data_IF_407942406083
#
_entry.id   IF_407942406083
#
_cell.length_a   1.000
_cell.length_b   1.000
_cell.length_c   1.000
_cell.angle_alpha   90.00
_cell.angle_beta   90.00
_cell.angle_gamma   90.00
#
_symmetry.space_group_name_H-M   'P 1'
#
loop_
_entity.id
_entity.type
_entity.pdbx_description
1 polymer ?
#
# COMPACT_ATOMS: atom_id res chain seq x y z
N UNK A 1 38.27 -6.16 26.32
CA UNK A 1 37.16 -5.88 26.69
C UNK A 1 36.45 -5.24 25.46
N UNK A 2 35.88 -6.05 24.05
CA UNK A 2 34.68 -4.84 23.21
C UNK A 2 34.00 -3.60 23.68
N UNK A 3 33.99 -4.44 24.47
CA UNK A 3 32.59 -3.03 25.09
C UNK A 3 33.63 -1.93 25.63
N UNK A 4 34.50 -2.09 26.58
CA UNK A 4 35.35 -0.89 27.01
C UNK A 4 36.24 -0.60 25.93
N UNK A 5 36.86 -0.71 24.68
CA UNK A 5 37.42 -0.83 23.26
C UNK A 5 35.95 0.43 22.11
N UNK A 6 34.72 0.05 22.27
CA UNK A 6 34.10 0.82 21.83
C UNK A 6 33.62 2.21 22.34
N UNK A 7 33.68 2.29 24.20
CA UNK A 7 33.39 3.26 24.66
C UNK A 7 34.64 4.37 24.67
N UNK A 8 35.62 3.80 24.59
CA UNK A 8 36.83 4.48 24.67
C UNK A 8 36.77 5.23 23.05
N UNK A 9 36.63 4.56 22.34
CA UNK A 9 36.26 5.29 20.60
C UNK A 9 35.18 6.21 20.31
N UNK A 10 34.48 6.19 21.83
CA UNK A 10 33.27 7.12 21.72
C UNK A 10 32.09 6.68 21.21
N UNK A 11 32.14 5.47 20.64
CA UNK A 11 30.91 4.76 19.77
C UNK A 11 29.58 4.31 20.58
N UNK A 12 28.83 4.94 19.93
CA UNK A 12 27.58 4.04 20.66
C UNK A 12 27.05 2.92 19.85
N UNK A 13 26.15 1.77 20.72
CA UNK A 13 25.72 0.45 19.76
C UNK A 13 24.85 1.23 19.64
N UNK A 14 23.78 0.97 18.66
CA UNK A 14 22.76 1.31 17.84
C UNK A 14 21.60 -0.17 17.78
N UNK A 15 22.91 -1.21 17.76
CA UNK A 15 21.94 -2.59 17.62
C UNK A 15 22.85 -3.54 18.19
N UNK A 16 22.36 -4.19 18.72
CA UNK A 16 23.22 -5.87 19.36
C UNK A 16 22.25 -7.10 19.40
N UNK A 17 22.92 -8.03 18.48
CA UNK A 17 22.22 -9.29 18.61
C UNK A 17 23.27 -10.49 19.29
N UNK A 18 23.10 -11.13 19.79
CA UNK A 18 23.63 -12.51 20.09
C UNK A 18 23.19 -13.67 19.49
N UNK A 19 24.10 -14.74 18.85
CA UNK A 19 23.55 -16.01 18.79
C UNK A 19 24.59 -17.15 19.50
N UNK A 20 23.84 -17.92 20.08
CA UNK A 20 24.33 -19.49 20.55
C UNK A 20 24.74 -20.48 18.78
N UNK A 21 26.44 -20.71 18.82
CA UNK A 21 26.51 -21.41 17.61
C UNK A 21 26.48 -22.90 18.42
N UNK A 22 26.55 -23.39 19.74
CA UNK A 22 26.63 -24.61 20.28
C UNK A 22 27.90 -24.95 20.25
N UNK A 23 28.99 -23.95 20.11
CA UNK A 23 29.92 -23.80 20.31
C UNK A 23 30.74 -23.13 21.49
N UNK A 24 32.40 -23.16 21.80
CA UNK A 24 32.48 -22.16 22.94
C UNK A 24 32.82 -20.76 22.70
N UNK A 25 32.35 -20.32 21.75
CA UNK A 25 32.24 -18.46 21.65
C UNK A 25 30.54 -18.31 21.36
N UNK A 26 30.11 -17.34 21.01
CA UNK A 26 29.30 -16.24 20.85
C UNK A 26 29.25 -15.35 19.88
N UNK A 27 28.41 -15.60 19.03
CA UNK A 27 28.42 -14.10 18.26
C UNK A 27 27.78 -13.30 18.18
N UNK A 28 28.34 -12.36 18.82
CA UNK A 28 27.56 -10.99 17.90
C UNK A 28 27.53 -10.04 17.20
N UNK A 29 26.34 -9.86 16.66
CA UNK A 29 26.51 -8.65 15.42
C UNK A 29 26.11 -7.04 16.29
N UNK A 30 26.74 -6.19 16.07
CA UNK A 30 26.58 -4.81 16.59
C UNK A 30 26.48 -4.03 15.62
N UNK A 31 25.54 -3.34 15.08
CA UNK A 31 25.73 -1.41 14.90
C UNK A 31 26.31 -0.75 15.86
N UNK A 32 27.39 0.31 15.12
CA UNK A 32 27.76 1.28 16.14
C UNK A 32 27.73 2.84 15.40
N UNK A 33 26.83 3.51 15.94
CA UNK A 33 26.88 4.96 15.86
C UNK A 33 28.09 5.64 16.10
N UNK A 34 28.80 6.13 14.64
CA UNK A 34 29.78 6.43 14.82
C UNK A 34 29.57 7.99 13.90
N UNK A 35 30.33 9.34 15.11
CA UNK A 35 30.17 10.61 14.97
C UNK A 35 31.35 10.76 14.00
N UNK A 36 32.62 10.33 13.81
CA UNK A 36 33.61 10.21 13.17
C UNK A 36 34.63 9.38 12.59
N UNK A 37 34.13 9.20 11.22
CA UNK A 37 34.54 7.87 10.60
C UNK A 37 36.01 8.34 10.47
N UNK A 38 36.74 8.80 10.44
CA UNK A 38 37.98 8.68 10.64
C UNK A 38 39.00 7.86 11.65
N UNK A 39 38.10 7.62 12.42
CA UNK A 39 38.13 6.84 13.84
C UNK A 39 37.74 5.35 13.83
N UNK A 40 37.40 4.85 12.63
CA UNK A 40 36.69 3.78 12.20
C UNK A 40 38.03 2.53 12.08
N UNK A 41 39.29 3.19 11.40
CA UNK A 41 40.81 2.08 10.92
C UNK A 41 40.71 2.14 12.40
N UNK A 42 41.15 2.72 13.67
CA UNK A 42 41.65 2.72 14.49
C UNK A 42 41.19 1.68 15.33
N UNK A 43 39.91 2.03 15.92
CA UNK A 43 38.88 1.14 16.44
C UNK A 43 38.84 -0.45 15.82
N UNK A 44 38.92 -0.87 14.51
CA UNK A 44 38.80 -2.33 13.84
C UNK A 44 40.19 -2.22 14.28
N UNK A 45 41.17 -2.10 14.20
CA UNK A 45 42.58 -2.23 14.38
C UNK A 45 42.48 -2.83 16.19
N UNK A 46 41.91 -2.07 17.42
CA UNK A 46 42.06 -2.61 18.44
C UNK A 46 40.88 -3.34 18.44
N UNK A 47 40.08 -3.63 17.97
CA UNK A 47 38.90 -4.85 18.01
C UNK A 47 39.45 -5.80 17.55
N UNK A 48 39.93 -5.91 16.30
CA UNK A 48 40.70 -7.41 15.91
C UNK A 48 41.38 -7.98 16.64
N UNK A 49 42.29 -7.10 17.69
CA UNK A 49 43.47 -7.87 18.42
C UNK A 49 42.71 -8.09 19.57
N UNK A 50 41.64 -8.04 20.27
CA UNK A 50 40.51 -8.49 21.29
C UNK A 50 39.65 -9.65 20.59
N UNK A 51 39.33 -9.87 19.92
CA UNK A 51 38.30 -10.59 19.35
C UNK A 51 38.62 -10.46 17.62
N UNK A 52 38.03 -12.11 17.22
CA UNK A 52 37.89 -12.11 15.49
C UNK A 52 36.52 -11.16 15.30
N UNK A 53 37.36 -10.00 14.30
CA UNK A 53 36.07 -8.89 13.88
C UNK A 53 35.83 -9.38 12.42
N UNK A 54 34.14 -9.49 11.92
CA UNK A 54 34.32 -9.60 10.67
C UNK A 54 33.25 -8.23 10.20
N UNK A 55 33.30 -7.33 9.44
CA UNK A 55 32.94 -5.80 8.79
C UNK A 55 31.82 -6.51 8.08
N UNK A 56 30.18 -6.65 8.49
CA UNK A 56 29.50 -6.80 7.59
C UNK A 56 28.92 -5.43 6.96
N UNK A 57 29.98 -5.42 5.91
CA UNK A 57 29.51 -3.91 4.70
C UNK A 57 28.27 -4.65 3.55
N UNK A 58 27.00 -3.79 3.56
CA UNK A 58 25.67 -3.75 3.01
C UNK A 58 26.20 -3.94 1.47
N UNK A 59 27.03 -2.56 0.75
CA UNK A 59 26.91 -1.99 0.02
C UNK A 59 28.37 -1.70 -0.11
N UNK A 60 29.31 -2.33 -1.31
CA UNK A 60 30.86 -2.34 -1.16
C UNK A 60 30.89 -0.36 -1.96
N UNK A 61 29.97 -0.07 -2.65
CA UNK A 61 29.74 1.29 -3.04
C UNK A 61 29.55 2.00 -2.64
N UNK A 62 28.94 2.28 -1.01
CA UNK A 62 28.44 3.48 -0.10
C UNK A 62 29.37 3.55 0.68
N UNK A 63 30.43 2.22 0.74
CA UNK A 63 31.87 2.76 2.12
C UNK A 63 30.66 3.04 3.62
N UNK A 64 29.40 2.63 3.58
CA UNK A 64 28.66 2.82 4.62
C UNK A 64 29.53 1.47 5.94
N UNK A 65 30.19 1.93 6.66
CA UNK A 65 30.01 1.32 8.13
C UNK A 65 29.41 1.16 8.60
N UNK A 66 28.44 1.94 8.94
CA UNK A 66 27.42 2.15 10.09
C UNK A 66 25.37 2.40 9.69
N UNK A 67 24.78 1.12 10.60
CA UNK A 67 23.96 0.73 10.43
C UNK A 67 22.82 2.40 10.59
N UNK A 68 23.54 2.81 11.64
CA UNK A 68 22.43 3.77 12.07
C UNK A 68 22.74 4.98 10.95
N UNK A 69 23.92 5.42 10.70
CA UNK A 69 24.18 6.59 9.65
C UNK A 69 22.80 5.99 8.23
N UNK A 70 23.23 4.91 7.93
CA UNK A 70 22.72 4.35 6.69
C UNK A 70 20.64 4.82 7.05
N UNK A 71 20.84 4.50 8.21
CA UNK A 71 18.98 4.86 8.72
C UNK A 71 18.72 6.10 8.84
N UNK A 72 19.57 6.99 9.49
CA UNK A 72 19.19 8.56 9.51
C UNK A 72 19.20 8.99 8.19
N UNK A 73 20.20 8.70 6.93
CA UNK A 73 20.02 9.31 6.14
C UNK A 73 19.36 8.52 5.00
N UNK A 74 18.97 7.49 5.09
CA UNK A 74 17.46 7.00 4.60
C UNK A 74 16.24 7.60 5.18
N UNK A 75 16.16 7.91 6.08
CA UNK A 75 14.72 8.64 6.82
C UNK A 75 14.86 10.32 6.66
N UNK A 76 15.65 10.57 7.16
CA UNK A 76 16.22 11.87 6.52
C UNK A 76 15.79 12.00 4.87
N UNK A 77 16.24 11.60 4.18
CA UNK A 77 16.05 11.27 2.79
C UNK A 77 14.59 11.27 2.23
N UNK A 78 13.73 10.58 3.06
CA UNK A 78 11.93 10.53 3.40
C UNK A 78 11.22 11.47 3.73
N UNK A 79 11.73 11.90 4.50
CA UNK A 79 11.05 13.31 5.80
C UNK A 79 11.39 14.24 4.48
N UNK A 80 12.35 14.55 3.53
CA UNK A 80 12.72 15.62 3.02
C UNK A 80 11.88 15.46 1.40
N UNK A 81 12.15 14.32 0.73
CA UNK A 81 11.40 13.99 -0.82
C UNK A 81 9.62 14.06 -0.39
N UNK A 82 8.91 13.61 0.93
CA UNK A 82 7.79 13.86 1.25
C UNK A 82 7.36 15.20 1.79
N UNK A 83 8.40 15.75 2.22
CA UNK A 83 8.45 17.24 3.30
C UNK A 83 7.75 16.61 4.69
N UNK A 84 7.98 15.73 5.01
CA UNK A 84 6.98 15.02 6.54
C UNK A 84 7.37 16.00 7.91
N UNK A 85 6.31 16.13 8.66
CA UNK A 85 7.47 16.72 9.84
C UNK A 85 8.22 16.19 10.77
N UNK A 86 8.66 16.83 11.51
CA UNK A 86 9.75 15.57 12.44
C UNK A 86 9.67 14.81 13.00
N UNK A 87 7.90 15.00 13.68
CA UNK A 87 7.50 13.46 14.00
C UNK A 87 7.34 12.59 13.63
N UNK A 88 7.16 12.14 12.27
CA UNK A 88 7.34 10.96 11.29
C UNK A 88 8.07 10.37 11.29
N UNK A 89 9.71 11.29 12.01
CA UNK A 89 11.16 10.25 11.92
C UNK A 89 11.39 8.96 12.71
N UNK A 90 10.93 9.21 14.46
CA UNK A 90 10.90 7.74 14.62
C UNK A 90 10.21 6.78 14.75
N UNK A 91 8.76 7.11 14.41
CA UNK A 91 8.06 5.88 13.02
C UNK A 91 8.78 5.44 11.86
N UNK A 92 9.46 6.40 11.21
CA UNK A 92 10.37 5.80 10.28
C UNK A 92 11.52 4.82 10.11
N UNK A 93 12.20 5.42 11.33
CA UNK A 93 13.68 4.81 12.02
C UNK A 93 13.22 3.29 12.59
N UNK A 94 12.39 3.07 13.35
CA UNK A 94 11.97 1.83 14.03
C UNK A 94 11.22 0.94 12.62
N UNK A 95 10.70 1.11 11.88
CA UNK A 95 10.18 0.67 10.56
C UNK A 95 11.38 0.34 9.77
N UNK A 96 12.23 1.18 9.59
CA UNK A 96 13.31 1.04 8.71
C UNK A 96 14.51 -0.01 9.38
N UNK A 97 14.37 0.12 10.54
CA UNK A 97 15.06 -1.04 11.42
C UNK A 97 14.52 -2.68 11.39
N UNK A 98 13.54 -2.39 11.52
CA UNK A 98 12.69 -3.78 11.30
C UNK A 98 12.64 -4.36 10.41
N UNK A 99 12.88 -3.44 9.06
CA UNK A 99 12.48 -3.95 7.85
C UNK A 99 13.94 -4.51 7.06
N UNK A 100 15.38 -4.08 7.92
CA UNK A 100 16.52 -4.81 7.57
C UNK A 100 16.73 -5.75 8.00
N UNK A 101 16.38 -5.96 9.67
CA UNK A 101 16.13 -7.24 10.79
C UNK A 101 15.93 -8.03 10.14
N UNK A 102 14.42 -7.91 9.40
CA UNK A 102 13.32 -8.71 8.90
C UNK A 102 14.28 -9.74 7.77
N UNK A 103 14.67 -8.41 6.42
CA UNK A 103 15.13 -9.01 5.11
C UNK A 103 16.94 -9.76 5.63
N UNK A 104 17.49 -9.64 6.81
CA UNK A 104 18.62 -9.67 6.93
C UNK A 104 18.61 -11.32 7.43
N UNK A 105 17.66 -11.21 8.01
CA UNK A 105 16.85 -12.71 8.83
C UNK A 105 16.94 -13.89 7.64
N UNK A 106 16.58 -13.57 6.66
CA UNK A 106 15.57 -14.17 5.32
C UNK A 106 17.02 -14.63 4.24
N UNK A 107 17.95 -13.76 4.92
CA UNK A 107 19.12 -13.69 3.63
C UNK A 107 18.76 -12.89 2.25
N UNK A 108 17.59 -11.85 2.26
CA UNK A 108 17.24 -10.89 1.30
C UNK A 108 18.33 -9.83 1.50
N UNK A 109 18.59 -9.31 0.62
CA UNK A 109 19.35 -7.90 0.23
C UNK A 109 18.45 -6.79 0.41
N UNK A 110 18.97 -6.04 1.71
CA UNK A 110 18.03 -4.87 2.09
C UNK A 110 18.53 -3.82 1.23
N UNK A 111 19.29 -3.67 0.69
CA UNK A 111 19.98 -2.55 -0.37
C UNK A 111 18.13 -2.26 -1.17
N UNK A 112 18.22 -3.17 -1.88
CA UNK A 112 16.68 -3.35 -2.77
C UNK A 112 16.08 -2.84 -2.77
N UNK A 113 15.22 -3.01 -1.37
CA UNK A 113 14.23 -2.64 -1.05
C UNK A 113 14.00 -1.10 -0.44
N UNK A 114 15.37 -0.75 0.46
CA UNK A 114 15.69 0.51 0.47
C UNK A 114 15.76 1.39 -0.66
N UNK A 115 16.24 1.05 -1.77
CA UNK A 115 15.95 2.02 -2.63
C UNK A 115 14.74 1.88 -3.51
N UNK A 116 13.82 0.81 -3.76
CA UNK A 116 12.33 1.24 -4.14
C UNK A 116 11.57 1.88 -3.60
N UNK A 117 11.58 1.77 -2.04
CA UNK A 117 11.08 2.40 -1.04
C UNK A 117 11.52 4.03 -1.07
N UNK A 118 12.78 4.22 -1.60
CA UNK A 118 13.37 5.79 -2.03
C UNK A 118 12.76 6.31 -3.23
N UNK A 119 12.70 5.53 -4.02
CA UNK A 119 11.96 5.72 -5.52
C UNK A 119 10.36 5.92 -5.72
N UNK A 120 10.19 5.44 -4.98
CA UNK A 120 8.73 5.04 -4.48
C UNK A 120 8.21 6.53 -3.91
N UNK A 121 8.80 6.95 -2.71
CA UNK A 121 8.82 8.46 -2.20
C UNK A 121 9.16 9.63 -3.03
N UNK A 122 9.91 9.34 -3.85
CA UNK A 122 10.34 10.46 -5.23
C UNK A 122 9.45 10.63 -6.20
N UNK A 123 8.32 9.67 -6.79
CA UNK A 123 7.56 9.70 -7.66
C UNK A 123 6.33 9.82 -6.86
N UNK A 124 5.99 9.64 -5.64
CA UNK A 124 4.40 10.13 -5.42
C UNK A 124 5.10 11.43 -4.81
N UNK A 125 6.20 12.05 -4.54
CA UNK A 125 6.44 13.45 -4.45
C UNK A 125 6.70 14.02 -5.77
N UNK A 126 7.10 13.42 -6.85
CA UNK A 126 7.46 14.33 -7.91
C UNK A 126 5.89 14.30 -8.73
N UNK A 127 4.90 13.74 -8.34
CA UNK A 127 3.38 13.43 -8.84
C UNK A 127 2.88 14.48 -8.29
N UNK A 128 2.86 15.55 -7.08
CA UNK A 128 1.87 16.35 -6.32
C UNK A 128 1.88 18.05 -6.54
N UNK A 129 0.94 18.48 -6.65
CA UNK A 129 0.92 19.82 -6.60
C UNK A 129 0.62 20.23 -8.30
N UNK A 130 1.40 21.10 -8.95
CA UNK A 130 1.43 21.44 -10.54
C UNK A 130 1.46 20.35 -11.24
N UNK A 131 2.22 19.37 -10.94
CA UNK A 131 2.41 17.80 -11.52
C UNK A 131 1.66 16.80 -11.09
N UNK A 132 0.33 16.81 -10.14
CA UNK A 132 -0.55 16.00 -10.54
C UNK A 132 -1.23 16.05 -12.03
N UNK A 133 -0.92 15.24 -12.48
CA UNK A 133 -1.48 15.01 -13.56
C UNK A 133 -2.45 14.02 -14.10
N UNK A 134 -3.39 13.24 -13.20
CA UNK A 134 -4.61 12.21 -13.45
C UNK A 134 -5.05 12.11 -15.02
N UNK A 135 -5.52 10.73 -15.72
CA UNK A 135 -5.87 10.87 -16.40
C UNK A 135 -7.69 10.98 -15.75
N UNK A 136 -8.43 11.35 -16.18
CA UNK A 136 -9.66 11.52 -16.67
C UNK A 136 -10.60 10.87 -17.40
N UNK A 137 -11.04 9.87 -17.19
CA UNK A 137 -12.16 9.52 -18.55
C UNK A 137 -13.63 9.42 -17.87
N UNK A 138 -14.55 9.94 -18.70
CA UNK A 138 -15.89 9.84 -18.54
C UNK A 138 -16.48 8.87 -19.38
N UNK A 139 -17.54 7.53 -18.50
CA UNK A 139 -17.68 6.38 -19.33
C UNK A 139 -19.29 6.81 -18.96
N UNK A 140 -20.56 6.69 -20.23
CA UNK A 140 -21.54 6.50 -20.04
C UNK A 140 -21.76 4.81 -19.47
N UNK A 141 -22.27 4.98 -18.51
CA UNK A 141 -23.00 3.36 -17.89
C UNK A 141 -24.28 2.43 -18.64
N UNK A 142 -25.27 3.97 -18.28
CA UNK A 142 -26.28 3.62 -18.92
C UNK A 142 -27.26 5.12 -19.90
N UNK A 143 -28.24 4.96 -19.73
CA UNK A 143 -29.07 6.35 -20.52
C UNK A 143 -29.08 7.56 -19.22
N UNK A 144 -28.75 7.07 -17.98
CA UNK A 144 -29.19 8.01 -16.83
C UNK A 144 -28.02 7.75 -16.05
N UNK A 145 -27.32 6.63 -16.25
CA UNK A 145 -26.06 6.58 -15.12
C UNK A 145 -24.75 6.90 -15.82
N UNK A 146 -24.02 7.51 -15.19
CA UNK A 146 -22.06 7.67 -15.59
C UNK A 146 -21.42 7.30 -15.09
N UNK A 147 -20.20 7.25 -14.74
CA UNK A 147 -18.91 6.47 -14.57
C UNK A 147 -17.87 7.71 -14.65
N UNK A 148 -17.08 8.45 -14.35
CA UNK A 148 -15.90 9.31 -14.30
C UNK A 148 -14.83 8.58 -13.39
N UNK A 149 -13.75 7.70 -14.17
CA UNK A 149 -12.55 7.09 -13.67
C UNK A 149 -11.66 8.28 -13.85
N UNK A 150 -11.08 8.51 -12.49
CA UNK A 150 -10.04 9.49 -12.05
C UNK A 150 -8.62 8.22 -12.34
N UNK A 151 -7.26 8.20 -12.76
CA UNK A 151 -6.26 7.68 -12.33
C UNK A 151 -5.12 8.56 -11.88
N UNK A 152 -5.06 8.93 -10.84
CA UNK A 152 -3.63 9.36 -10.48
C UNK A 152 -2.43 8.95 -10.90
N UNK A 153 -1.27 10.12 -11.15
CA UNK A 153 0.15 9.29 -11.59
C UNK A 153 0.38 8.36 -10.23
N UNK A 154 0.33 8.00 -9.28
CA UNK A 154 0.61 7.49 -8.70
C UNK A 154 -0.85 6.49 -7.74
N UNK A 155 -0.65 4.93 -7.10
CA UNK A 155 -1.62 4.98 -6.43
C UNK A 155 -2.95 4.10 -7.13
N UNK A 156 -4.01 4.26 -6.77
CA UNK A 156 -5.12 3.53 -6.92
C UNK A 156 -5.99 4.36 -7.93
N UNK A 157 -7.16 3.91 -8.91
CA UNK A 157 -8.14 4.71 -9.27
C UNK A 157 -8.69 4.98 -8.29
N UNK A 158 -10.00 6.46 -8.19
CA UNK A 158 -11.16 7.01 -7.79
C UNK A 158 -12.07 6.65 -8.57
N UNK A 159 -13.54 5.84 -8.72
CA UNK A 159 -14.66 5.90 -9.77
C UNK A 159 -15.64 7.21 -8.97
N UNK A 160 -16.31 7.75 -9.58
CA UNK A 160 -17.18 8.54 -9.09
C UNK A 160 -18.30 7.93 -10.58
N UNK A 161 -19.23 7.40 -9.28
CA UNK A 161 -20.77 7.49 -10.10
C UNK A 161 -21.62 8.30 -10.00
N UNK A 162 -22.60 8.91 -10.73
CA UNK A 162 -23.59 10.38 -10.99
C UNK A 162 -24.59 9.50 -11.18
N UNK A 163 -25.68 9.94 -10.91
CA UNK A 163 -26.89 9.12 -11.30
C UNK A 163 -28.15 10.21 -11.09
N UNK A 164 -28.60 11.73 -11.85
CA UNK A 164 -29.05 12.89 -11.60
C UNK A 164 -28.19 13.54 -10.57
N UNK A 165 -28.90 13.89 -9.70
CA UNK A 165 -28.03 14.20 -8.52
C UNK A 165 -27.24 13.38 -7.63
N UNK A 166 -27.80 12.46 -7.33
CA UNK A 166 -26.50 11.43 -6.48
C UNK A 166 -25.63 10.85 -7.16
N UNK A 167 -24.70 10.82 -6.27
CA UNK A 167 -23.24 10.51 -6.30
C UNK A 167 -22.62 9.86 -5.48
N UNK A 168 -21.83 8.72 -5.91
CA UNK A 168 -21.28 7.80 -5.11
C UNK A 168 -19.78 7.53 -5.62
N UNK A 169 -18.60 7.64 -4.44
CA UNK A 169 -17.69 7.36 -5.02
C UNK A 169 -17.23 5.72 -4.40
N UNK A 170 -15.91 5.28 -5.06
CA UNK A 170 -15.66 4.29 -5.38
C UNK A 170 -14.27 4.12 -5.22
N UNK A 171 -13.53 4.11 -4.15
CA UNK A 171 -12.00 3.80 -3.70
C UNK A 171 -11.38 5.47 -3.32
N UNK A 172 -10.54 5.99 -2.72
CA UNK A 172 -9.71 7.00 -3.27
C UNK A 172 -8.73 7.70 -3.00
N UNK A 173 -7.60 6.41 -3.45
CA UNK A 173 -6.43 6.91 -3.77
C UNK A 173 -5.82 7.48 -2.33
N UNK A 174 -4.29 7.43 -2.84
CA UNK A 174 -3.37 8.18 -1.26
C UNK A 174 -3.61 9.17 -0.96
N UNK A 175 -3.62 9.44 0.27
CA UNK A 175 -3.91 10.50 1.75
C UNK A 175 -2.90 11.64 1.04
N UNK A 176 -1.86 11.74 0.23
CA UNK A 176 -0.61 12.31 0.36
C UNK A 176 -1.10 13.14 -1.02
N UNK A 177 -2.11 12.56 -1.74
CA UNK A 177 -3.09 13.59 -2.77
C UNK A 177 -4.28 14.21 -2.68
N UNK A 178 -4.04 14.34 -1.27
CA UNK A 178 -5.74 15.05 -0.68
C UNK A 178 -5.76 16.10 -1.55
N UNK A 179 -5.01 17.39 -1.10
CA UNK A 179 -5.17 18.66 -2.11
C UNK A 179 -5.61 18.91 -3.49
N UNK A 180 -5.02 17.70 -4.14
CA UNK A 180 -5.08 17.60 -5.61
C UNK A 180 -6.61 17.14 -5.52
N UNK A 181 -6.56 15.94 -5.27
CA UNK A 181 -7.94 14.91 -5.57
C UNK A 181 -8.99 16.16 -5.51
N UNK A 182 -9.26 16.59 -3.86
CA UNK A 182 -10.46 17.42 -2.85
C UNK A 182 -10.37 18.99 -4.80
N UNK A 183 -9.49 19.58 -4.79
CA UNK A 183 -9.45 20.13 -5.93
C UNK A 183 -10.06 19.51 -7.23
N UNK A 184 -9.92 18.20 -7.62
CA UNK A 184 -10.60 17.71 -8.96
C UNK A 184 -12.02 17.21 -8.38
N UNK A 185 -12.66 16.51 -7.15
CA UNK A 185 -13.71 16.68 -6.96
C UNK A 185 -14.93 17.46 -7.02
N UNK A 186 -14.38 18.85 -6.47
CA UNK A 186 -14.55 20.07 -6.34
C UNK A 186 -15.18 20.49 -8.40
N UNK A 187 -14.50 20.07 -8.92
CA UNK A 187 -14.48 20.48 -10.54
C UNK A 187 -15.35 19.45 -11.15
N UNK A 188 -15.42 18.06 -10.44
CA UNK A 188 -16.09 17.08 -11.52
C UNK A 188 -17.59 17.32 -10.71
N UNK A 189 -17.83 16.99 -9.32
CA UNK A 189 -19.30 17.43 -8.78
C UNK A 189 -19.67 18.59 -8.33
N UNK A 190 -20.96 18.65 -8.90
CA UNK A 190 -21.63 19.71 -8.47
C UNK A 190 -21.43 20.11 -6.62
N UNK A 191 -21.75 20.97 -6.54
CA UNK A 191 -21.69 21.59 -4.74
C UNK A 191 -21.06 20.71 -3.95
N UNK A 192 -20.27 19.79 -4.53
CA UNK A 192 -19.10 18.93 -3.30
C UNK A 192 -19.01 18.86 -2.32
N UNK A 193 -18.83 20.66 -1.77
CA UNK A 193 -18.26 20.61 -0.83
C UNK A 193 -19.58 20.71 0.46
N UNK A 194 -21.07 21.09 -0.07
CA UNK A 194 -22.57 21.55 0.64
C UNK A 194 -23.03 20.10 0.06
N UNK A 195 -22.67 18.95 -0.04
CA UNK A 195 -23.35 17.57 -0.37
C UNK A 195 -22.89 16.71 0.83
N UNK A 196 -23.80 15.88 1.36
CA UNK A 196 -23.34 14.23 1.82
C UNK A 196 -22.31 13.28 0.88
N UNK A 197 -21.74 13.42 1.95
CA UNK A 197 -20.52 12.47 0.83
C UNK A 197 -20.30 10.86 0.98
N UNK A 198 -20.86 10.26 0.28
CA UNK A 198 -20.32 8.92 0.72
C UNK A 198 -19.39 7.94 -0.69
N UNK A 199 -18.96 6.92 0.02
CA UNK A 199 -17.98 6.23 -0.66
C UNK A 199 -17.88 5.15 0.01
N UNK A 200 -18.00 3.76 -1.60
CA UNK A 200 -17.86 2.90 -1.51
C UNK A 200 -16.59 2.42 -1.37
N UNK A 201 -15.79 1.74 -0.63
CA UNK A 201 -14.42 0.79 -0.72
C UNK A 201 -14.64 -0.75 -1.25
N UNK A 202 -13.53 -0.58 -1.90
CA UNK A 202 -13.53 -2.04 -2.52
C UNK A 202 -13.03 -2.93 -1.20
N UNK A 203 -11.76 -2.56 -1.18
CA UNK A 203 -11.22 -3.15 -0.29
C UNK A 203 -10.48 -2.16 1.20
N UNK A 204 -9.78 -2.53 1.87
CA UNK A 204 -8.96 -1.69 3.07
C UNK A 204 -7.23 -2.03 2.63
N UNK A 205 -6.82 -1.30 1.78
CA UNK A 205 -5.85 -0.71 1.66
C UNK A 205 -5.10 0.69 1.82
N UNK A 206 -3.90 0.99 1.72
CA UNK A 206 -3.67 2.33 1.95
C UNK A 206 -4.02 3.16 0.78
N UNK A 207 -3.65 2.81 -0.32
CA UNK A 207 -3.72 3.71 -1.46
C UNK A 207 -5.74 3.69 -1.71
N UNK A 208 -6.58 2.82 -1.49
CA UNK A 208 -7.82 2.85 -1.43
C UNK A 208 -8.30 3.52 -0.27
N UNK A 209 -7.94 4.03 0.60
CA UNK A 209 -8.45 4.04 1.60
C UNK A 209 -7.72 5.53 2.26
N UNK A 210 -7.00 6.22 1.29
CA UNK A 210 -5.93 7.82 1.67
C UNK A 210 -7.23 9.01 2.29
N UNK A 211 -8.70 9.14 1.26
CA UNK A 211 -9.30 10.17 1.21
C UNK A 211 -10.31 9.90 2.33
N UNK A 212 -10.83 8.72 2.93
CA UNK A 212 -12.13 8.47 4.01
C UNK A 212 -12.30 9.26 4.87
N UNK A 213 -10.99 10.09 5.30
CA UNK A 213 -11.51 11.03 6.11
C UNK A 213 -12.05 12.02 5.99
N UNK A 214 -12.65 12.34 4.83
CA UNK A 214 -12.82 13.40 3.58
C UNK A 214 -14.35 13.00 3.51
N UNK A 215 -14.91 12.00 4.14
CA UNK A 215 -16.40 11.21 3.62
C UNK A 215 -16.81 11.20 4.74
N UNK A 216 -18.66 11.28 5.06
CA UNK A 216 -19.56 11.51 5.92
C UNK A 216 -19.66 10.56 6.28
N UNK A 217 -19.71 9.12 5.58
CA UNK A 217 -20.31 7.76 5.14
C UNK A 217 -19.53 7.15 4.43
N UNK A 218 -18.97 5.81 4.97
CA UNK A 218 -17.92 4.93 4.53
C UNK A 218 -18.76 3.37 4.24
N UNK A 219 -18.85 3.13 2.70
CA UNK A 219 -19.66 1.68 2.79
C UNK A 219 -18.75 0.75 2.55
N UNK A 220 -19.05 -0.41 2.67
CA UNK A 220 -17.94 -1.74 2.68
C UNK A 220 -18.58 -2.88 3.76
N UNK A 221 -17.38 -4.03 3.19
CA UNK A 221 -17.69 -5.16 3.78
C UNK A 221 -17.14 -5.47 5.15
N UNK A 222 -17.94 -6.29 6.07
CA UNK A 222 -17.19 -7.07 7.29
C UNK A 222 -15.81 -6.85 7.38
N UNK A 223 -14.82 -7.81 7.06
CA UNK A 223 -13.85 -7.80 6.87
C UNK A 223 -12.93 -6.51 6.82
N UNK A 224 -13.44 -5.41 5.38
CA UNK A 224 -12.45 -3.94 5.45
C UNK A 224 -12.83 -3.24 6.47
N UNK A 225 -14.07 -3.29 7.28
CA UNK A 225 -14.37 -2.58 8.45
C UNK A 225 -13.86 -3.44 9.76
N UNK A 226 -13.45 -4.50 9.63
CA UNK A 226 -12.65 -4.70 10.55
C UNK A 226 -11.00 -4.47 10.61
N UNK A 227 -10.56 -4.66 9.20
CA UNK A 227 -9.26 -3.87 9.24
C UNK A 227 -8.76 -2.38 9.76
N UNK A 228 -10.09 -1.55 9.21
CA UNK A 228 -9.90 -0.41 9.55
C UNK A 228 -10.33 -0.25 11.10
N UNK A 229 -10.80 -0.78 12.00
CA UNK A 229 -11.04 -0.51 13.34
C UNK A 229 -9.57 -0.82 13.90
N UNK A 230 -9.20 -2.10 14.00
CA UNK A 230 -8.10 -2.78 14.02
C UNK A 230 -6.92 -1.36 14.01
N UNK A 231 -6.95 -0.92 12.47
CA UNK A 231 -5.66 0.23 12.28
C UNK A 231 -6.06 1.51 13.31
N UNK A 232 -7.01 1.87 13.46
CA UNK A 232 -7.83 3.18 14.45
C UNK A 232 -7.27 2.76 15.75
N UNK A 233 -7.27 1.22 15.83
CA UNK A 233 -6.96 1.03 17.59
C UNK A 233 -5.74 0.76 17.47
N UNK A 234 -4.59 1.13 16.65
CA UNK A 234 -3.24 0.73 16.74
C UNK A 234 -2.98 -0.59 16.98
N UNK A 235 -3.84 -1.69 15.84
CA UNK A 235 -3.06 -2.65 15.95
C UNK A 235 -3.20 -3.27 14.31
N UNK A 236 -2.70 -4.44 13.92
CA UNK A 236 -1.91 -4.69 12.91
C UNK A 236 -3.78 -5.31 11.86
N UNK A 237 -3.56 -4.30 11.05
CA UNK A 237 -4.35 -5.31 9.76
C UNK A 237 -3.62 -6.11 9.19
N UNK A 238 -4.57 -6.23 8.02
CA UNK A 238 -4.70 -7.89 7.31
C UNK A 238 -3.15 -7.87 7.06
N UNK A 239 -2.62 -6.55 5.96
CA UNK A 239 -1.13 -6.95 5.64
C UNK A 239 -0.15 -6.74 6.77
N UNK A 240 -0.17 -5.92 7.73
CA UNK A 240 0.66 -6.19 8.77
C UNK A 240 1.36 -7.61 9.35
N UNK A 241 -0.04 -8.28 9.70
CA UNK A 241 0.11 -10.12 10.02
C UNK A 241 1.09 -10.85 9.60
N UNK A 242 1.79 -9.94 8.24
CA UNK A 242 3.09 -10.70 7.57
C UNK A 242 4.14 -9.89 8.07
N UNK A 243 4.69 -10.24 8.51
CA UNK A 243 6.10 -9.72 9.56
C UNK A 243 7.21 -9.16 8.70
N UNK A 244 7.36 -9.85 6.90
CA UNK A 244 8.12 -9.22 5.99
C UNK A 244 7.22 -7.94 5.51
N UNK A 245 5.94 -7.47 5.57
CA UNK A 245 5.31 -6.26 4.66
C UNK A 245 5.06 -5.50 5.95
N UNK A 246 4.95 -5.92 7.36
CA UNK A 246 4.67 -4.73 8.11
C UNK A 246 5.29 -3.80 8.39
N UNK A 247 6.57 -3.47 8.38
CA UNK A 247 7.26 -2.30 8.40
C UNK A 247 7.23 -1.63 6.94
N UNK A 248 7.06 -2.35 5.70
CA UNK A 248 7.29 -1.45 4.56
C UNK A 248 5.46 -0.70 4.91
N UNK A 249 4.71 -1.67 4.88
CA UNK A 249 2.97 -0.75 5.02
C UNK A 249 3.23 0.45 6.20
N UNK A 250 3.77 0.21 7.20
CA UNK A 250 4.25 1.26 8.51
C UNK A 250 4.54 2.62 7.83
N UNK A 251 5.92 2.40 6.72
CA UNK A 251 6.50 3.30 6.35
C UNK A 251 5.88 4.23 5.25
N UNK A 252 5.31 2.63 4.14
CA UNK A 252 3.78 3.71 3.07
C UNK A 252 2.77 4.70 4.35
N UNK A 253 2.34 4.07 5.18
CA UNK A 253 1.08 4.62 5.65
C UNK A 253 1.53 6.25 6.23
N UNK A 254 2.97 6.54 6.67
CA UNK A 254 4.04 7.85 7.39
C UNK A 254 3.96 8.67 6.06
N UNK A 255 5.05 7.56 5.28
CA UNK A 255 4.83 8.67 3.95
C UNK A 255 3.86 9.13 3.51
N UNK A 256 2.64 8.46 3.17
CA UNK A 256 1.58 9.05 2.49
C UNK A 256 0.70 10.12 3.81
N UNK A 257 0.98 10.21 4.73
CA UNK A 257 0.26 10.69 5.92
C UNK A 257 -1.39 10.22 5.56
N UNK A 258 -1.49 9.08 5.89
CA UNK A 258 -2.47 7.90 5.85
C UNK A 258 -2.70 7.94 7.38
N UNK A 259 -4.64 7.69 7.55
CA UNK A 259 -4.91 7.63 8.78
C UNK A 259 -6.16 7.29 8.76
N UNK A 260 -6.80 6.30 9.33
CA UNK A 260 -8.54 5.55 8.98
C UNK A 260 -9.40 6.32 9.28
N UNK A 261 -10.36 6.38 8.93
CA UNK A 261 -11.47 6.85 9.41
C UNK A 261 -12.23 7.11 10.87
N UNK A 262 -13.20 7.84 11.13
CA UNK A 262 -13.47 7.52 12.34
C UNK A 262 -14.76 6.08 12.11
N UNK A 263 -14.78 5.45 13.29
CA UNK A 263 -15.37 4.08 13.27
C UNK A 263 -16.93 4.46 13.12
N UNK A 264 -17.30 5.42 13.76
CA UNK A 264 -18.76 5.92 13.64
C UNK A 264 -19.19 6.31 11.83
N UNK A 265 -17.90 6.43 11.28
CA UNK A 265 -18.55 6.99 9.69
C UNK A 265 -18.63 5.45 8.80
N UNK A 266 -18.07 4.62 9.64
CA UNK A 266 -18.34 3.40 8.66
C UNK A 266 -19.43 2.17 8.89
N UNK A 267 -19.87 2.32 7.96
CA UNK A 267 -21.56 1.40 7.74
C UNK A 267 -20.90 -0.27 6.72
N UNK A 268 -21.24 -0.90 7.58
CA UNK A 268 -20.93 -2.25 6.92
C UNK A 268 -22.26 -2.87 6.29
N UNK A 269 -22.10 -3.18 4.93
CA UNK A 269 -23.23 -3.43 4.49
C UNK A 269 -23.38 -4.89 4.36
N UNK A 270 -22.62 -5.58 3.73
CA UNK A 270 -21.94 -7.08 3.42
C UNK A 270 -21.42 -7.74 4.21
N UNK A 271 -21.42 -9.44 3.76
CA UNK A 271 -20.32 -10.60 4.86
C UNK A 271 -19.94 -10.28 6.07
N UNK A 272 -19.24 -11.38 5.94
CA UNK A 272 -18.76 -11.68 7.69
C UNK A 272 -17.60 -11.49 7.96
N UNK A 273 -17.14 -11.94 8.78
CA UNK A 273 -16.01 -12.43 9.54
C UNK A 273 -15.10 -13.92 9.18
N UNK A 274 -16.05 -14.48 8.86
CA UNK A 274 -15.71 -16.16 8.61
C UNK A 274 -14.88 -16.44 7.66
N UNK A 275 -13.91 -17.13 7.20
CA UNK A 275 -13.29 -17.17 5.56
C UNK A 275 -14.56 -17.58 4.97
N UNK A 276 -14.17 -17.14 3.81
CA UNK A 276 -15.25 -18.33 2.38
C UNK A 276 -14.78 -19.61 2.19
N UNK A 277 -15.85 -20.28 1.51
CA UNK A 277 -15.46 -21.34 1.10
C UNK A 277 -14.81 -21.59 -0.12
N UNK A 278 -15.51 -21.02 -1.09
CA UNK A 278 -15.09 -20.53 -2.38
C UNK A 278 -13.72 -19.32 -2.55
N UNK A 279 -13.25 -19.50 -4.35
CA UNK A 279 -12.47 -18.09 -4.13
C UNK A 279 -13.43 -16.78 -3.91
N UNK A 280 -14.58 -17.09 -4.78
CA UNK A 280 -14.98 -15.87 -4.38
C UNK A 280 -16.62 -16.28 -4.81
N UNK A 281 -17.41 -15.71 -3.32
CA UNK A 281 -18.93 -15.74 -3.41
C UNK A 281 -19.71 -14.67 -3.13
N UNK A 282 -21.02 -14.81 -3.57
CA UNK A 282 -21.74 -13.63 -3.59
C UNK A 282 -22.50 -13.24 -1.93
N UNK A 283 -22.39 -11.96 -1.07
CA UNK A 283 -22.23 -11.46 -0.18
C UNK A 283 -23.67 -10.80 -0.25
N UNK A 284 -24.01 -10.23 -1.63
CA UNK A 284 -25.35 -9.85 -1.35
C UNK A 284 -25.89 -8.75 -2.64
N UNK A 285 -26.28 -7.55 -2.39
CA UNK A 285 -26.45 -6.72 -3.64
C UNK A 285 -26.58 -5.42 -3.34
N UNK A 286 -26.17 -4.50 -4.61
CA UNK A 286 -26.02 -3.00 -3.94
C UNK A 286 -26.49 -1.89 -4.98
N UNK A 287 -27.77 -0.96 -5.30
CA UNK A 287 -28.47 -0.71 -5.85
C UNK A 287 -28.09 1.29 -6.19
N UNK A 288 -27.69 1.43 -7.58
CA UNK A 288 -27.25 3.17 -7.41
C UNK A 288 -28.01 3.17 -8.64
N UNK A 289 -28.72 4.31 -8.48
CA UNK A 289 -29.61 4.52 -9.65
C UNK A 289 -30.06 3.64 -10.59
N UNK A 290 -30.00 3.15 -11.65
CA UNK A 290 -30.94 2.00 -12.74
C UNK A 290 -29.85 0.85 -12.68
N UNK A 291 -28.55 1.45 -11.86
CA UNK A 291 -27.34 0.17 -11.76
C UNK A 291 -28.12 -0.64 -10.65
N UNK A 292 -27.67 -2.41 -10.57
CA UNK A 292 -28.29 -3.22 -9.55
C UNK A 292 -26.98 -4.29 -9.69
N UNK A 293 -26.58 -4.09 -8.94
CA UNK A 293 -24.91 -4.68 -8.34
C UNK A 293 -25.33 -6.02 -7.80
N UNK A 294 -24.82 -6.96 -7.90
CA UNK A 294 -24.17 -8.03 -7.63
C UNK A 294 -22.99 -7.99 -6.67
N UNK A 295 -22.85 -7.90 -5.28
CA UNK A 295 -21.89 -8.21 -4.74
C UNK A 295 -20.99 -8.89 -4.14
N UNK A 296 -19.90 -9.44 -4.65
CA UNK A 296 -19.21 -10.45 -4.56
C UNK A 296 -17.76 -10.16 -3.78
N UNK A 297 -17.24 -11.05 -2.50
CA UNK A 297 -16.36 -11.24 -1.87
C UNK A 297 -15.38 -11.99 -2.25
N UNK A 298 -13.77 -11.29 -2.20
CA UNK A 298 -12.77 -12.50 -2.68
C UNK A 298 -12.46 -13.30 -1.69
N UNK A 299 -12.14 -14.21 -1.00
CA UNK A 299 -11.52 -15.12 -0.45
C UNK A 299 -10.36 -14.40 0.77
N UNK A 300 -9.67 -13.31 0.08
CA UNK A 300 -8.35 -12.73 0.47
C UNK A 300 -7.18 -13.29 -0.26
N UNK A 301 -7.50 -13.40 -1.77
CA UNK A 301 -5.91 -13.31 -2.38
C UNK A 301 -5.45 -12.31 -2.47
N UNK A 302 -5.85 -11.37 -2.56
CA UNK A 302 -5.03 -9.53 -2.61
C UNK A 302 -5.41 -9.43 -1.13
N UNK A 303 -7.05 -9.03 -0.59
CA UNK A 303 -7.15 -8.78 0.53
C UNK A 303 -8.44 -9.43 1.53
N UNK A 304 -8.28 -9.61 2.83
CA UNK A 304 -9.55 -10.28 2.96
C UNK A 304 -10.62 -9.27 2.87
N UNK A 305 -11.65 -9.61 2.36
CA UNK A 305 -12.85 -8.46 2.42
C UNK A 305 -12.94 -7.63 1.00
N UNK A 306 -12.15 -7.68 0.61
CA UNK A 306 -12.26 -7.65 -1.16
C UNK A 306 -13.26 -7.56 -1.26
N UNK A 307 -14.21 -6.77 -2.36
CA UNK A 307 -15.62 -6.68 -3.12
C UNK A 307 -15.17 -6.35 -4.30
N UNK A 308 -16.04 -7.02 -5.74
CA UNK A 308 -16.13 -7.04 -6.26
C UNK A 308 -17.83 -6.39 -7.04
N UNK A 309 -18.40 -5.36 -7.92
CA UNK A 309 -19.75 -5.26 -7.84
C UNK A 309 -19.59 -5.57 -9.53
N UNK A 310 -20.97 -6.21 -9.82
CA UNK A 310 -21.31 -6.81 -11.08
C UNK A 310 -22.50 -6.29 -11.39
N UNK A 311 -22.71 -5.58 -12.38
CA UNK A 311 -23.84 -5.52 -13.00
C UNK A 311 -24.30 -6.10 -14.12
N UNK A 312 -24.75 -7.43 -14.53
CA UNK A 312 -24.83 -8.44 -15.51
C UNK A 312 -25.99 -7.77 -16.64
N UNK A 313 -27.02 -6.98 -16.45
CA UNK A 313 -27.53 -6.43 -16.99
C UNK A 313 -27.15 -5.42 -17.73
N UNK A 314 -26.19 -4.67 -17.62
CA UNK A 314 -25.74 -3.73 -17.79
C UNK A 314 -24.10 -3.86 -18.35
N UNK A 315 -23.86 -4.92 -18.07
CA UNK A 315 -22.46 -5.97 -18.46
C UNK A 315 -21.32 -4.67 -18.01
N UNK A 316 -21.24 -4.47 -16.27
CA UNK A 316 -20.17 -3.68 -15.88
C UNK A 316 -19.71 -4.18 -14.55
N UNK A 317 -18.47 -4.12 -14.56
CA UNK A 317 -17.81 -5.20 -12.83
C UNK A 317 -16.63 -3.72 -12.73
N UNK A 318 -16.99 -3.63 -11.79
CA UNK A 318 -15.27 -2.78 -10.71
C UNK A 318 -15.12 -4.24 -9.52
N UNK A 319 -13.78 -4.13 -10.42
CA UNK A 319 -13.21 -5.29 -9.65
C UNK A 319 -12.35 -4.84 -8.49
N UNK A 320 -12.51 -4.28 -8.40
CA UNK A 320 -11.19 -3.45 -7.28
C UNK A 320 -9.59 -4.10 -7.65
N UNK A 321 -9.00 -5.12 -6.94
CA UNK A 321 -7.51 -5.17 -7.18
C UNK A 321 -7.54 -6.82 -7.57
N UNK A 322 -8.45 -7.13 -7.31
CA UNK A 322 -8.75 -8.57 -8.03
C UNK A 322 -8.34 -8.40 -9.54
N UNK A 323 -8.76 -7.59 -10.48
CA UNK A 323 -8.04 -7.30 -11.17
C UNK A 323 -7.89 -6.13 -11.77
N UNK A 324 -6.49 -5.82 -12.05
CA UNK A 324 -6.10 -4.49 -12.75
C UNK A 324 -5.51 -4.49 -13.97
N UNK A 325 -6.20 -3.75 -14.57
CA UNK A 325 -5.52 -3.74 -16.21
C UNK A 325 -4.24 -2.86 -15.95
N UNK A 326 -3.09 -3.57 -16.19
CA UNK A 326 -1.77 -3.46 -16.13
C UNK A 326 -1.21 -2.35 -17.53
N UNK A 327 -1.88 -3.12 -18.41
CA UNK A 327 -1.56 -2.72 -20.11
C UNK A 327 -2.32 -1.62 -20.15
N UNK A 328 -2.99 -1.16 -19.73
CA UNK A 328 -4.06 0.15 -19.59
C UNK A 328 -3.22 1.24 -18.76
N UNK A 329 -2.47 1.04 -17.89
CA UNK A 329 -1.57 1.90 -16.96
C UNK A 329 -0.94 3.22 -17.86
N UNK A 330 -0.95 4.75 -17.24
CA UNK A 330 -0.07 5.55 -17.76
C UNK A 330 1.10 5.02 -17.72
N UNK A 331 2.19 5.89 -18.09
CA UNK A 331 3.65 6.04 -18.25
C UNK A 331 4.01 5.70 -17.01
N UNK A 332 3.30 6.94 -15.99
CA UNK A 332 3.77 7.61 -14.91
C UNK A 332 3.28 6.16 -13.62
N UNK A 333 2.29 5.91 -13.60
CA UNK A 333 1.69 4.15 -13.28
C UNK A 333 2.23 3.16 -13.47
N UNK A 334 2.80 3.35 -14.37
CA UNK A 334 3.94 1.99 -15.24
C UNK A 334 5.23 2.13 -14.36
N UNK A 335 5.48 3.15 -14.25
CA UNK A 335 6.98 3.38 -13.30
C UNK A 335 6.71 3.31 -11.93
N UNK A 336 5.65 3.67 -11.10
CA UNK A 336 5.30 3.39 -10.00
C UNK A 336 5.38 2.12 -9.49
N UNK A 337 4.28 1.44 -10.18
CA UNK A 337 3.61 0.23 -10.02
C UNK A 337 4.82 -1.07 -10.10
N UNK A 338 6.10 -0.71 -10.95
CA UNK A 338 7.26 -1.47 -10.78
C UNK A 338 8.06 -1.71 -9.85
N UNK A 339 8.09 -0.82 -8.36
CA UNK A 339 8.21 -1.22 -7.24
C UNK A 339 7.48 -1.52 -6.24
N UNK A 340 5.89 -1.76 -6.16
CA UNK A 340 5.28 -2.23 -5.13
C UNK A 340 5.63 -4.29 -5.06
N UNK A 341 5.85 -4.74 -5.87
CA UNK A 341 6.17 -6.86 -6.18
C UNK A 341 8.10 -6.05 -5.08
N UNK A 342 8.85 -5.59 -5.46
CA UNK A 342 10.13 -5.72 -4.73
C UNK A 342 9.36 -5.37 -3.25
N UNK A 343 9.13 -4.55 -3.17
CA UNK A 343 8.99 -3.79 -1.55
C UNK A 343 8.02 -5.29 -0.62
N UNK A 344 7.32 -5.78 -1.45
CA UNK A 344 6.33 -6.89 -0.87
C UNK A 344 6.44 -8.10 -0.87
N UNK A 345 7.16 -8.66 -1.98
CA UNK A 345 7.90 -9.73 -2.51
C UNK A 345 6.39 -9.91 -3.80
N UNK A 346 4.81 -9.57 -3.08
CA UNK A 346 3.95 -10.01 -4.02
C UNK A 346 3.25 -9.11 -3.25
N UNK A 347 2.04 -7.63 -4.54
CA UNK A 347 0.90 -6.83 -4.05
C UNK A 347 -0.41 -7.92 -3.56
N UNK A 348 -0.04 -9.17 -3.78
CA UNK A 348 -1.01 -9.85 -3.11
C UNK A 348 -0.92 -10.70 -2.13
N UNK A 349 -1.91 -11.00 -0.81
CA UNK A 349 -1.72 -11.50 0.07
C UNK A 349 -1.59 -13.14 -0.43
N UNK A 350 -1.95 -13.52 -0.82
CA UNK A 350 -1.46 -14.98 -2.09
C UNK A 350 -2.15 -15.18 -3.26
N UNK A 351 -0.83 -15.12 -3.90
CA UNK A 351 -0.78 -14.81 -5.25
C UNK A 351 -2.01 -15.81 -6.23
N UNK A 352 -1.43 -16.93 -5.33
CA UNK A 352 -2.42 -18.14 -6.48
C UNK A 352 -4.10 -18.42 -6.45
N UNK A 353 -4.25 -17.83 -4.70
CA UNK A 353 -5.91 -17.49 -4.41
C UNK A 353 -6.41 -16.32 -5.26
N UNK A 354 -5.70 -15.08 -5.06
CA UNK A 354 -6.01 -14.26 -6.31
C UNK A 354 -6.20 -14.45 -7.64
N UNK A 355 -5.42 -15.18 -8.35
CA UNK A 355 -5.56 -15.85 -9.80
C UNK A 355 -6.71 -16.66 -9.77
N UNK A 356 -6.81 -17.59 -8.74
CA UNK A 356 -8.13 -18.10 -8.71
C UNK A 356 -9.40 -17.32 -8.36
N UNK A 357 -9.62 -16.17 -8.03
CA UNK A 357 -10.55 -15.40 -7.41
C UNK A 357 -11.00 -14.45 -9.15
N UNK A 358 -9.93 -13.78 -9.56
CA UNK A 358 -9.72 -13.28 -11.02
C UNK A 358 -10.19 -14.12 -11.92
N UNK A 359 -9.76 -15.49 -11.80
CA UNK A 359 -10.76 -16.45 -12.59
C UNK A 359 -11.94 -16.39 -12.45
N UNK A 360 -12.55 -16.56 -11.40
CA UNK A 360 -13.85 -16.57 -10.52
C UNK A 360 -14.54 -15.53 -11.06
N UNK A 361 -14.34 -14.41 -11.05
CA UNK A 361 -14.59 -13.07 -11.74
C UNK A 361 -15.34 -13.23 -13.42
N UNK A 362 -14.08 -13.95 -14.04
CA UNK A 362 -14.21 -13.55 -15.52
C UNK A 362 -15.49 -14.63 -15.56
N UNK A 363 -15.41 -15.71 -15.07
CA UNK A 363 -16.21 -17.14 -15.35
C UNK A 363 -18.20 -16.95 -14.78
N UNK A 364 -17.79 -15.27 -14.22
CA UNK A 364 -19.33 -14.68 -14.26
C UNK A 364 -19.90 -13.97 -14.93
N UNK A 365 -18.83 -13.71 -16.33
CA UNK A 365 -19.32 -12.46 -17.11
C UNK A 365 -20.26 -13.18 -18.08
N UNK A 366 -21.75 -13.04 -18.51
CA UNK A 366 -22.39 -13.19 -19.10
C UNK A 366 -21.69 -12.61 -20.96
N UNK A 367 -22.07 -13.56 -21.36
CA UNK A 367 -22.02 -12.86 -23.33
C UNK A 367 -22.53 -11.57 -23.49
N UNK A 368 -21.86 -10.68 -24.22
CA UNK A 368 -22.07 -9.70 -24.39
C UNK A 368 -20.25 -8.79 -24.35
N UNK A 369 -20.58 -7.60 -24.83
CA UNK A 369 -19.81 -6.45 -24.23
C UNK A 369 -19.60 -6.30 -22.94
N UNK A 370 -18.56 -6.14 -21.99
CA UNK A 370 -18.29 -5.86 -20.66
C UNK A 370 -17.24 -4.65 -20.74
N UNK A 371 -18.11 -3.80 -19.35
CA UNK A 371 -17.11 -2.99 -19.48
C UNK A 371 -16.51 -2.78 -18.08
N UNK A 372 -14.85 -3.00 -17.82
CA UNK A 372 -14.25 -3.67 -16.52
C UNK A 372 -13.40 -2.76 -15.96
N UNK A 373 -13.88 -1.91 -14.56
CA UNK A 373 -12.90 -1.23 -13.94
C UNK A 373 -12.20 -1.67 -12.52
N UNK A 374 -10.61 -1.86 -12.97
CA UNK A 374 -10.28 -2.27 -11.88
C UNK A 374 -9.90 -1.04 -11.43
N UNK A 375 -9.23 -0.96 -9.88
CA UNK A 375 -8.29 -0.34 -9.32
C UNK A 375 -7.50 -0.08 -9.64
N UNK A 376 -6.78 -0.27 -10.45
CA UNK A 376 -5.39 0.36 -11.42
C UNK A 376 -5.46 0.16 -12.90
N UNK A 377 -5.01 1.27 -13.61
CA UNK A 377 -4.67 1.39 -14.77
C UNK A 377 -6.09 1.57 -15.67
N UNK A 378 -6.59 1.82 -17.02
CA UNK A 378 -7.54 2.01 -18.00
C UNK A 378 -9.41 0.94 -17.97
N UNK A 379 -9.94 2.04 -18.15
CA UNK A 379 -11.24 0.44 -18.24
C UNK A 379 -10.92 -0.14 -19.03
N UNK A 380 -10.82 -1.57 -19.61
CA UNK A 380 -11.18 -2.69 -19.89
C UNK A 380 -12.36 -2.60 -20.80
N UNK A 381 -12.17 -3.06 -22.12
CA UNK A 381 -13.73 -3.67 -22.71
C UNK A 381 -13.34 -4.80 -22.76
N UNK A 382 -14.33 -5.76 -23.44
CA UNK A 382 -13.99 -7.38 -22.56
C UNK A 382 -15.27 -8.09 -23.14
N UNK A 383 -15.66 -8.93 -24.59
CA UNK A 383 -16.26 -9.31 -25.01
C UNK A 383 -16.26 -10.90 -24.57
N UNK A 384 -17.18 -11.02 -24.18
CA UNK A 384 -17.40 -12.67 -23.70
C UNK A 384 -18.47 -13.08 -25.42
N UNK A 385 -18.20 -14.53 -25.79
CA UNK A 385 -18.53 -15.11 -27.03
C UNK A 385 -19.90 -15.44 -26.64
N UNK A 386 -21.18 -15.90 -27.07
CA UNK A 386 -22.03 -16.63 -26.94
C UNK A 386 -21.23 -18.43 -26.67
N UNK A 387 -21.81 -19.05 -25.68
CA UNK A 387 -21.62 -20.43 -25.36
C UNK A 387 -22.27 -20.84 -26.58
N UNK A 388 -21.27 -22.19 -27.11
CA UNK A 388 -20.77 -22.58 -28.60
C UNK A 388 -22.09 -23.74 -28.24
#
# INVERSE_FOLDING_TARGET
>A
DILACIERFGFNISYLSSQENGTDYQLFKMGLFVEDPARIHAFLREARALCPVRVIDYDRAEKTFDNSIFYDSFVSGLCRAMDLPESARPSLLVNANLAMQTLDERGLSPYRTFDSIRRFAELLSQSRGERFLPRVTNCRLTDETALTLIEPPCGSNTAILTHGEDVLFIDSGYACYRPEMLTLFRRLVPNFDARKKTILITHADVDHCGLLPEFDEVLLSAKSAECLRLEAAGQDGYRERNPLHKPYIQICKCLTGYHPPDADRLRVLWGGLTPLASPLEPIGRFAFGDLDFEVLEGAGGHLPGEIVLLDAAHRIALTGDIYVNIHGMTAAQSAYNQYAPILMTSVDTDPALCAAERKAVFARLTPGDWQIFGAHGAKKDVSVPDPA
#
